data_IF_988541758787
#
_entry.id   IF_988541758787
#
_cell.length_a   1.000
_cell.length_b   1.000
_cell.length_c   1.000
_cell.angle_alpha   90.00
_cell.angle_beta   90.00
_cell.angle_gamma   90.00
#
_symmetry.space_group_name_H-M   'P 1'
#
loop_
_entity.id
_entity.type
_entity.pdbx_description
1 polymer ?
#
# COMPACT_ATOMS: atom_id res chain seq x y z
N UNK A 1 16.71 -17.00 -28.25
CA UNK A 1 17.00 -16.40 -27.10
C UNK A 1 16.28 -15.54 -26.08
N UNK A 2 16.85 -14.33 -27.00
CA UNK A 2 16.36 -12.75 -26.13
C UNK A 2 14.75 -12.65 -25.74
N UNK A 3 14.07 -13.22 -26.90
CA UNK A 3 12.61 -12.77 -27.14
C UNK A 3 11.82 -14.09 -26.03
N UNK A 4 12.51 -14.96 -26.01
CA UNK A 4 11.88 -16.04 -25.10
C UNK A 4 11.97 -15.37 -23.34
N UNK A 5 13.47 -14.76 -23.11
CA UNK A 5 13.76 -14.07 -22.06
C UNK A 5 13.20 -12.92 -21.86
N UNK A 6 12.44 -12.15 -22.85
CA UNK A 6 11.71 -10.85 -22.11
C UNK A 6 10.02 -11.49 -21.82
N UNK A 7 9.50 -12.34 -22.99
CA UNK A 7 8.18 -12.79 -22.66
C UNK A 7 8.04 -13.17 -21.43
N UNK A 8 9.27 -14.05 -20.45
CA UNK A 8 9.16 -14.70 -19.23
C UNK A 8 9.31 -13.38 -18.27
N UNK A 9 9.75 -12.50 -18.82
CA UNK A 9 9.96 -11.15 -17.68
C UNK A 9 8.55 -10.51 -17.73
N UNK A 10 8.42 -10.24 -18.73
CA UNK A 10 6.75 -9.78 -18.73
C UNK A 10 5.54 -10.80 -17.96
N UNK A 11 5.65 -11.83 -18.02
CA UNK A 11 5.22 -12.70 -17.53
C UNK A 11 4.94 -12.70 -15.80
N UNK A 12 6.21 -12.68 -15.11
CA UNK A 12 6.41 -12.68 -13.89
C UNK A 12 6.10 -11.13 -13.42
N UNK A 13 6.04 -10.32 -14.77
CA UNK A 13 5.38 -8.56 -13.72
C UNK A 13 4.17 -8.59 -14.04
N UNK A 14 3.48 -8.82 -15.03
CA UNK A 14 1.95 -9.23 -14.61
C UNK A 14 1.48 -10.51 -13.31
N UNK A 15 2.08 -11.60 -13.46
CA UNK A 15 2.20 -11.65 -12.04
C UNK A 15 2.38 -11.29 -10.95
N UNK A 16 3.37 -11.00 -10.89
CA UNK A 16 3.87 -9.90 -9.55
C UNK A 16 2.00 -8.97 -9.54
N UNK A 17 2.21 -7.80 -10.57
CA UNK A 17 1.08 -6.81 -10.41
C UNK A 17 0.01 -7.60 -9.67
N UNK A 18 -0.95 -8.40 -10.51
CA UNK A 18 -1.63 -9.34 -10.00
C UNK A 18 -1.90 -9.92 -8.42
N UNK A 19 -0.30 -10.60 -8.29
CA UNK A 19 -0.45 -10.74 -6.64
C UNK A 19 -0.46 -9.55 -5.73
N UNK A 20 0.16 -8.06 -6.06
CA UNK A 20 0.46 -7.30 -5.44
C UNK A 20 -1.28 -6.50 -5.31
N UNK A 21 -2.03 -6.52 -6.15
CA UNK A 21 -3.38 -6.29 -5.91
C UNK A 21 -4.48 -7.03 -5.33
N UNK A 22 -4.16 -8.26 -5.41
CA UNK A 22 -4.62 -9.22 -3.84
C UNK A 22 -4.57 -9.08 -2.91
N UNK A 23 -3.05 -8.82 -2.58
CA UNK A 23 -2.67 -8.55 -1.57
C UNK A 23 -3.19 -7.29 -0.89
N UNK A 24 -3.41 -6.10 -2.01
CA UNK A 24 -3.65 -4.88 -1.75
C UNK A 24 -5.33 -4.92 -1.23
N UNK A 25 -5.82 -5.63 -2.00
CA UNK A 25 -7.26 -6.01 -1.64
C UNK A 25 -7.53 -6.90 0.13
N UNK A 26 -6.79 -7.69 0.44
CA UNK A 26 -6.81 -8.50 1.61
C UNK A 26 -6.48 -7.50 2.79
N UNK A 27 -5.15 -6.65 2.56
CA UNK A 27 -5.22 -6.04 2.92
C UNK A 27 -5.55 -4.52 3.73
N UNK A 28 -6.31 -4.05 3.01
CA UNK A 28 -7.45 -3.19 2.71
C UNK A 28 -8.78 -3.61 3.48
N UNK A 29 -9.00 -4.87 3.00
CA UNK A 29 -10.50 -5.81 3.92
C UNK A 29 -9.54 -5.57 5.37
N UNK A 30 -8.31 -6.38 5.46
CA UNK A 30 -8.32 -6.86 7.00
C UNK A 30 -8.24 -5.32 7.46
N UNK A 31 -7.70 -4.84 6.95
CA UNK A 31 -7.61 -3.08 8.05
C UNK A 31 -8.96 -2.35 7.94
N UNK A 32 -9.90 -2.77 7.35
CA UNK A 32 -11.19 -1.98 7.27
C UNK A 32 -11.75 -2.96 8.30
N UNK A 33 -11.61 -4.13 8.57
CA UNK A 33 -12.05 -4.81 9.58
C UNK A 33 -11.69 -4.90 11.09
N UNK A 34 -10.32 -4.09 10.84
CA UNK A 34 -9.77 -3.92 12.53
C UNK A 34 -10.16 -2.59 12.73
N UNK A 35 -10.38 -1.38 11.30
CA UNK A 35 -11.31 -0.55 11.80
C UNK A 35 -12.58 -0.23 12.36
N UNK A 36 -13.52 -1.20 11.35
CA UNK A 36 -15.07 -1.30 11.52
C UNK A 36 -15.08 -1.57 13.35
N UNK A 37 -14.20 -2.78 13.69
CA UNK A 37 -14.24 -3.46 15.11
C UNK A 37 -13.61 -2.41 15.92
N UNK A 38 -12.85 -1.13 15.88
CA UNK A 38 -12.75 -0.40 16.96
C UNK A 38 -11.76 -0.56 17.55
N UNK A 39 -10.76 -1.68 16.99
CA UNK A 39 -9.40 -2.30 17.37
C UNK A 39 -8.04 -1.04 17.19
N UNK A 40 -8.50 -0.49 16.73
CA UNK A 40 -7.58 0.80 16.26
C UNK A 40 -7.61 1.90 16.99
N UNK A 41 -7.15 2.28 18.45
CA UNK A 41 -7.34 3.62 18.17
C UNK A 41 -6.53 4.78 17.88
N UNK A 42 -7.38 5.89 18.42
CA UNK A 42 -6.73 7.09 17.49
C UNK A 42 -5.32 7.57 17.19
N UNK A 43 -4.89 7.33 18.44
CA UNK A 43 -3.24 7.68 18.06
C UNK A 43 -2.59 6.40 17.52
N UNK A 44 -3.40 5.03 17.52
CA UNK A 44 -2.24 4.13 16.50
C UNK A 44 -2.96 4.34 15.06
N UNK A 45 -4.10 4.98 14.85
CA UNK A 45 -4.52 5.40 13.69
C UNK A 45 -3.69 6.26 12.65
N UNK A 46 -3.15 7.35 13.99
CA UNK A 46 -2.65 8.75 13.49
C UNK A 46 -1.38 7.88 13.34
N UNK A 47 -0.39 7.04 14.20
CA UNK A 47 1.15 6.66 13.70
C UNK A 47 0.83 6.01 12.45
N UNK A 48 0.00 4.64 12.19
CA UNK A 48 0.02 3.81 11.10
C UNK A 48 -0.06 4.93 9.52
N UNK A 49 -1.15 6.12 9.49
CA UNK A 49 -1.19 7.17 8.81
C UNK A 49 0.31 8.04 8.46
N UNK A 50 1.10 8.10 9.49
CA UNK A 50 1.98 8.87 9.60
C UNK A 50 3.19 7.99 8.88
N UNK A 51 3.18 7.02 9.25
CA UNK A 51 4.17 6.08 8.98
C UNK A 51 4.17 5.39 7.26
N UNK A 52 2.69 5.30 7.03
CA UNK A 52 2.81 5.21 5.46
C UNK A 52 3.16 6.34 4.64
N UNK A 53 2.71 7.42 5.00
CA UNK A 53 3.28 8.77 4.18
C UNK A 53 4.49 8.72 4.47
N UNK A 54 5.35 8.75 5.39
CA UNK A 54 6.68 8.63 5.16
C UNK A 54 7.43 7.74 3.96
N UNK A 55 6.43 6.57 4.34
CA UNK A 55 6.94 5.23 3.44
C UNK A 55 7.22 5.91 1.96
N UNK A 56 5.59 6.17 1.55
CA UNK A 56 5.13 6.67 0.45
C UNK A 56 6.10 8.06 -0.09
N UNK A 57 6.21 8.69 0.90
CA UNK A 57 7.70 9.60 0.21
C UNK A 57 8.83 9.13 0.03
N UNK A 58 9.18 7.71 0.43
CA UNK A 58 10.84 7.64 0.29
C UNK A 58 11.06 6.86 -1.05
N UNK A 59 10.56 7.55 -2.45
CA UNK A 59 10.59 6.95 -3.46
C UNK A 59 11.75 5.93 -3.94
N UNK A 60 12.88 6.92 -3.96
CA UNK A 60 14.49 6.17 -4.29
C UNK A 60 14.51 5.05 -3.05
N UNK A 61 13.99 4.91 -1.58
CA UNK A 61 14.09 3.48 -1.12
C UNK A 61 13.08 2.20 -1.55
N UNK A 62 11.86 2.91 -2.19
CA UNK A 62 11.07 1.98 -2.74
C UNK A 62 11.55 1.31 -4.18
N UNK A 63 12.54 2.08 -4.94
CA UNK A 63 13.12 1.97 -6.73
C UNK A 63 13.87 0.75 -6.14
N UNK A 64 15.24 0.91 -4.73
CA UNK A 64 16.27 0.20 -4.37
C UNK A 64 15.58 -0.88 -4.16
N UNK A 65 14.58 -0.60 -3.06
CA UNK A 65 14.36 -2.16 -2.62
C UNK A 65 13.37 -3.32 -3.48
N UNK A 66 12.80 -2.60 -4.40
CA UNK A 66 11.02 -3.34 -4.59
C UNK A 66 12.14 -3.18 -6.46
N UNK A 67 12.81 -2.23 -7.01
CA UNK A 67 13.04 -2.65 -8.62
C UNK A 67 12.53 -1.84 -9.27
N UNK A 68 11.91 -2.84 -10.00
CA UNK A 68 10.74 -2.59 -11.17
C UNK A 68 9.43 -2.83 -10.88
N UNK A 69 9.36 -3.18 -9.65
CA UNK A 69 8.00 -2.72 -9.19
C UNK A 69 7.73 -2.10 -7.79
N UNK A 70 8.45 -0.70 -8.01
CA UNK A 70 8.17 -0.05 -6.69
C UNK A 70 7.22 0.42 -7.16
N UNK A 71 6.51 1.15 -8.61
CA UNK A 71 5.44 1.62 -8.65
C UNK A 71 4.53 0.69 -8.12
N UNK A 72 4.09 -0.22 -8.06
CA UNK A 72 3.34 -1.40 -7.37
C UNK A 72 2.62 -0.87 -6.18
N UNK A 73 4.43 -0.88 -5.44
CA UNK A 73 4.32 -1.00 -4.05
C UNK A 73 4.01 0.62 -3.71
N UNK A 74 4.25 1.74 -4.37
CA UNK A 74 3.71 3.00 -4.07
C UNK A 74 2.25 3.32 -3.99
N UNK A 75 1.84 2.52 -4.72
CA UNK A 75 0.36 2.49 -5.61
C UNK A 75 -0.58 1.56 -3.83
N UNK A 76 -0.04 0.72 -3.63
CA UNK A 76 -0.07 -0.10 -2.35
C UNK A 76 -0.42 0.64 -0.88
N UNK A 77 0.81 1.49 -0.94
CA UNK A 77 0.61 2.66 0.36
C UNK A 77 -0.10 3.60 -0.19
N UNK A 78 0.08 4.06 -1.22
CA UNK A 78 -0.98 5.08 -1.37
C UNK A 78 -2.27 4.59 -1.29
N UNK A 79 -3.04 3.70 -1.91
CA UNK A 79 -4.81 3.05 -1.04
C UNK A 79 -4.35 2.86 0.58
N UNK A 80 -3.51 2.14 0.82
CA UNK A 80 -3.46 2.42 2.51
C UNK A 80 -3.86 3.52 2.66
N UNK A 81 -2.58 4.75 2.66
CA UNK A 81 -2.75 6.08 3.17
C UNK A 81 -4.43 6.82 3.31
N UNK A 82 -4.98 6.37 1.72
CA UNK A 82 -6.28 7.12 1.85
C UNK A 82 -7.53 6.21 2.50
N UNK A 83 -7.08 5.02 2.77
CA UNK A 83 -8.20 4.47 3.28
C UNK A 83 -7.72 4.22 5.13
N UNK A 84 -6.10 4.87 5.59
CA UNK A 84 -6.54 5.39 6.98
C UNK A 84 -7.22 6.85 7.34
N UNK A 85 -6.95 7.90 6.42
CA UNK A 85 -7.15 9.24 5.84
C UNK A 85 -8.61 9.46 6.10
N UNK A 86 -9.40 8.77 5.24
CA UNK A 86 -10.51 8.18 5.69
C UNK A 86 -11.22 8.10 6.79
N UNK A 87 -10.44 7.27 7.55
CA UNK A 87 -11.24 6.40 8.83
C UNK A 87 -10.90 7.83 9.46
N UNK A 88 -9.72 8.39 9.57
CA UNK A 88 -9.18 9.86 10.65
C UNK A 88 -10.36 10.91 10.15
N UNK A 89 -10.65 10.90 8.95
CA UNK A 89 -11.88 12.24 8.56
C UNK A 89 -13.21 11.65 8.93
N UNK A 90 -13.33 10.54 9.22
CA UNK A 90 -14.99 9.83 9.70
C UNK A 90 -14.68 10.14 11.15
N UNK A 91 -13.83 9.99 12.03
CA UNK A 91 -13.39 10.19 13.69
C UNK A 91 -13.45 11.72 13.96
N UNK A 92 -13.12 13.03 12.54
CA UNK A 92 -13.07 14.46 13.03
C UNK A 92 -11.40 14.56 13.57
N UNK A 93 -10.56 13.55 13.39
CA UNK A 93 -9.25 13.69 13.17
C UNK A 93 -8.20 15.07 12.66
N UNK A 94 -8.77 15.44 11.47
CA UNK A 94 -7.76 15.81 10.45
C UNK A 94 -7.98 17.06 10.52
N UNK A 95 -8.74 17.81 11.35
CA UNK A 95 -8.84 19.62 12.15
C UNK A 95 -8.57 19.80 13.16
N UNK A 96 -6.74 19.26 14.04
CA UNK A 96 -6.04 19.77 14.65
C UNK A 96 -5.08 19.99 14.57
#
# INVERSE_FOLDING_TARGET
MIAILIVFVLGIMLLFNFYTRLLSKISQNGIRRKLEKGKISDQQLEKLCNAVDKGRKRKMMAIFMYGIFYKSFLNMQEDIYQLYRAEMEKRGMLNQ
#
